data_IF_101398628647
#
_entry.id   IF_101398628647
#
_cell.length_a   1.000
_cell.length_b   1.000
_cell.length_c   1.000
_cell.angle_alpha   90.00
_cell.angle_beta   90.00
_cell.angle_gamma   90.00
#
_symmetry.space_group_name_H-M   'P 1'
#
loop_
_entity.id
_entity.type
_entity.pdbx_description
1 polymer ?
#
# COMPACT_ATOMS: atom_id res chain seq x y z
N UNK A 1 4.07 8.97 16.05
CA UNK A 1 3.70 9.82 15.14
C UNK A 1 2.51 9.45 14.10
N UNK A 2 1.74 10.39 13.84
CA UNK A 2 0.98 10.24 12.98
C UNK A 2 0.34 9.05 11.90
N UNK A 3 -0.13 8.02 12.08
CA UNK A 3 0.24 6.74 10.93
C UNK A 3 -1.83 7.15 10.31
N UNK A 4 -1.68 6.52 9.20
CA UNK A 4 -2.65 5.75 8.25
C UNK A 4 -2.94 4.81 7.75
N UNK A 5 -4.15 4.28 7.83
CA UNK A 5 -3.86 2.55 6.76
C UNK A 5 -4.62 3.17 5.43
N UNK A 6 -4.23 2.77 4.12
CA UNK A 6 -4.48 3.13 2.52
C UNK A 6 -5.17 1.65 2.25
N UNK A 7 -6.29 1.88 1.90
CA UNK A 7 -7.05 0.56 1.42
C UNK A 7 -6.55 1.37 -0.42
N UNK A 8 -6.48 0.27 -1.46
CA UNK A 8 -6.51 1.11 -2.99
C UNK A 8 -6.90 -0.40 -3.59
N UNK A 9 -7.54 0.03 -4.28
CA UNK A 9 -7.91 -0.85 -5.74
C UNK A 9 -6.98 -0.19 -6.78
N UNK A 10 -6.27 -1.52 -7.58
CA UNK A 10 -5.41 -1.00 -8.97
C UNK A 10 -6.35 -2.05 -10.09
N UNK A 11 -6.10 -1.81 -11.53
CA UNK A 11 -5.90 -2.22 -12.27
C UNK A 11 -5.74 -3.52 -12.15
N UNK A 12 -6.72 -4.85 -12.95
CA UNK A 12 -6.51 -6.18 -12.87
C UNK A 12 -5.04 -6.37 -13.80
N UNK A 13 -4.54 -7.07 -12.62
CA UNK A 13 -3.12 -7.74 -12.90
C UNK A 13 -2.04 -6.87 -12.94
N UNK A 14 -2.59 -5.66 -12.00
CA UNK A 14 -1.36 -4.34 -11.62
C UNK A 14 -0.88 -4.58 -10.31
N UNK A 15 -1.56 -5.52 -9.55
CA UNK A 15 -1.55 -5.47 -7.96
C UNK A 15 -0.10 -5.83 -7.59
N UNK A 16 0.83 -6.50 -8.60
CA UNK A 16 2.07 -6.56 -7.84
C UNK A 16 2.84 -6.09 -8.10
N UNK A 17 2.40 -4.74 -9.42
CA UNK A 17 3.92 -3.69 -9.39
C UNK A 17 3.37 -2.67 -8.85
N UNK A 18 1.95 -2.54 -8.07
CA UNK A 18 1.68 -1.24 -7.62
C UNK A 18 2.61 -1.65 -6.17
N UNK A 19 1.95 -3.22 -5.37
CA UNK A 19 2.60 -3.32 -4.30
C UNK A 19 4.05 -3.07 -4.36
N UNK A 20 4.90 -3.28 -5.58
CA UNK A 20 6.28 -2.98 -5.79
C UNK A 20 6.80 -1.59 -5.89
N UNK A 21 6.04 -0.83 -6.45
CA UNK A 21 5.90 0.63 -6.48
C UNK A 21 6.03 1.49 -4.91
N UNK A 22 4.61 0.94 -4.16
CA UNK A 22 4.62 1.31 -2.67
C UNK A 22 5.39 1.27 -1.82
N UNK A 23 6.24 -0.01 -1.81
CA UNK A 23 7.77 -0.44 -1.66
C UNK A 23 8.62 0.26 -1.47
N UNK A 24 8.52 0.99 -2.54
CA UNK A 24 9.84 1.50 -2.59
C UNK A 24 9.89 3.39 -2.01
N UNK A 25 8.69 3.10 -1.87
CA UNK A 25 7.92 4.86 -1.22
C UNK A 25 8.75 4.78 0.46
N UNK A 26 9.74 5.76 0.76
CA UNK A 26 10.07 5.38 2.64
C UNK A 26 9.12 5.69 3.36
N UNK A 27 7.96 6.79 3.19
CA UNK A 27 6.93 6.65 4.33
C UNK A 27 5.82 5.31 4.72
N UNK A 28 5.98 4.49 3.45
CA UNK A 28 4.73 3.30 3.49
C UNK A 28 6.03 2.41 4.19
N UNK A 29 5.23 1.58 5.17
CA UNK A 29 6.22 0.80 6.56
C UNK A 29 5.82 -0.88 6.11
N UNK A 30 4.72 -0.81 5.42
CA UNK A 30 4.11 -1.95 4.88
C UNK A 30 2.99 -1.72 4.16
N UNK A 31 3.16 -2.58 2.95
CA UNK A 31 2.16 -2.82 1.96
C UNK A 31 2.08 -4.43 1.75
N UNK A 32 0.61 -4.80 1.58
CA UNK A 32 0.00 -6.38 1.28
C UNK A 32 -1.33 -6.15 0.41
N UNK A 33 -0.39 -7.06 -0.53
CA UNK A 33 -1.69 -7.60 -1.29
C UNK A 33 -2.94 -8.47 -0.50
N UNK A 34 -3.86 -8.37 -0.43
CA UNK A 34 -5.39 -8.68 0.43
C UNK A 34 -6.56 -9.29 -0.50
N UNK A 35 -7.07 -9.86 0.09
CA UNK A 35 -8.15 -10.56 -0.22
C UNK A 35 -9.66 -10.06 -0.12
N UNK A 36 -10.07 -9.18 -0.87
CA UNK A 36 -11.32 -8.60 -0.11
C UNK A 36 -12.03 -7.42 -1.33
N UNK A 37 -12.44 -6.23 -0.82
CA UNK A 37 -13.28 -5.54 -2.19
C UNK A 37 -11.90 -4.59 -2.16
N UNK A 38 -11.07 -4.41 -1.86
CA UNK A 38 -9.74 -3.59 -1.83
C UNK A 38 -8.21 -4.56 -2.56
N UNK A 39 -7.78 -4.40 -3.48
CA UNK A 39 -6.56 -5.25 -3.56
C UNK A 39 -5.65 -5.16 -2.62
N UNK A 40 -5.06 -4.09 -2.47
CA UNK A 40 -3.49 -3.99 -1.53
C UNK A 40 -4.24 -2.39 -0.40
N UNK A 41 -3.59 -3.28 1.02
CA UNK A 41 -3.49 -2.38 2.45
C UNK A 41 -2.40 -1.91 2.45
N UNK A 42 -2.07 -0.43 2.57
CA UNK A 42 -0.63 0.09 3.21
C UNK A 42 -0.71 0.75 3.99
N UNK A 43 0.12 0.69 5.20
CA UNK A 43 0.30 1.37 6.46
C UNK A 43 1.43 2.30 6.14
N UNK A 44 1.59 3.72 5.89
CA UNK A 44 1.78 4.67 5.84
C UNK A 44 2.50 5.47 7.55
N UNK A 45 3.49 6.04 7.52
CA UNK A 45 3.59 6.99 8.79
C UNK A 45 4.36 8.24 8.12
N UNK A 46 3.94 9.33 8.62
CA UNK A 46 4.53 10.91 8.34
C UNK A 46 6.11 10.61 8.86
N UNK A 47 6.92 10.75 8.00
CA UNK A 47 8.48 10.92 7.89
C UNK A 47 8.54 11.96 9.28
N UNK A 48 9.41 12.21 9.84
CA UNK A 48 9.79 13.24 11.21
C UNK A 48 10.66 14.69 10.09
#
# INVERSE_FOLDING_TARGET
MPQAFVLINSEIGAEEEVLKALKSIGNVREAYIVYGVYDIVARVERAG
#
